data_IF_388209879899
#
_entry.id   IF_388209879899
#
_cell.length_a   1.000
_cell.length_b   1.000
_cell.length_c   1.000
_cell.angle_alpha   90.00
_cell.angle_beta   90.00
_cell.angle_gamma   90.00
#
_symmetry.space_group_name_H-M   'P 1'
#
loop_
_entity.id
_entity.type
_entity.pdbx_description
1 polymer ?
#
# COMPACT_ATOMS: atom_id res chain seq x y z
N UNK A 1 -5.48 -17.24 16.04
CA UNK A 1 -4.73 -17.25 14.78
C UNK A 1 -4.35 -18.37 14.23
N UNK A 2 -4.89 -17.33 12.77
CA UNK A 2 -4.86 -18.76 12.09
C UNK A 2 -3.04 -18.41 11.35
N UNK A 3 -2.34 -19.40 11.93
CA UNK A 3 -0.83 -19.94 11.57
C UNK A 3 -1.05 -19.83 9.96
N UNK A 4 -0.80 -18.60 9.08
CA UNK A 4 -0.73 -19.43 7.92
C UNK A 4 0.70 -19.97 7.62
N UNK A 5 0.97 -21.00 7.45
CA UNK A 5 2.38 -21.85 7.22
C UNK A 5 2.53 -21.30 5.55
N UNK A 6 3.84 -20.31 5.83
CA UNK A 6 4.26 -20.04 4.79
C UNK A 6 5.35 -20.80 3.95
N UNK A 7 4.79 -22.06 3.17
CA UNK A 7 5.53 -22.89 2.52
C UNK A 7 7.23 -21.85 1.59
N UNK A 8 8.17 -22.00 2.45
CA UNK A 8 9.27 -22.05 1.58
C UNK A 8 9.34 -22.09 -0.12
N UNK A 9 10.08 -20.70 -0.62
CA UNK A 9 9.76 -20.50 -1.90
C UNK A 9 10.54 -22.16 -2.55
N UNK A 10 11.51 -22.59 -1.74
CA UNK A 10 12.06 -24.16 -2.49
C UNK A 10 11.37 -25.40 -2.36
N UNK A 11 10.18 -25.08 -1.77
CA UNK A 11 9.10 -26.46 -1.68
C UNK A 11 8.12 -26.37 -3.29
N UNK A 12 8.14 -25.34 -4.07
CA UNK A 12 7.54 -25.28 -5.30
C UNK A 12 8.44 -26.11 -6.26
N UNK A 13 9.50 -26.22 -6.33
CA UNK A 13 10.53 -27.11 -7.36
C UNK A 13 11.25 -26.08 -8.12
N UNK A 14 12.51 -26.10 -9.13
CA UNK A 14 13.12 -25.60 -9.40
C UNK A 14 12.58 -25.26 -10.28
N UNK A 15 11.90 -26.04 -11.51
CA UNK A 15 11.46 -26.30 -12.70
C UNK A 15 9.85 -25.08 -12.74
N UNK A 16 9.01 -25.39 -11.77
CA UNK A 16 7.66 -24.76 -11.93
C UNK A 16 8.48 -23.21 -11.08
N UNK A 17 9.41 -23.04 -10.75
CA UNK A 17 9.71 -21.36 -10.59
C UNK A 17 10.02 -21.24 -11.77
N UNK A 18 11.13 -21.61 -12.15
CA UNK A 18 11.17 -21.09 -13.66
C UNK A 18 10.08 -20.60 -14.66
N UNK A 19 9.25 -21.48 -14.51
CA UNK A 19 8.39 -21.44 -15.47
C UNK A 19 7.55 -19.71 -14.68
N UNK A 20 6.92 -20.05 -13.79
CA UNK A 20 6.41 -19.04 -13.25
C UNK A 20 7.57 -17.69 -13.09
N UNK A 21 8.84 -17.39 -13.74
CA UNK A 21 9.53 -16.06 -13.23
C UNK A 21 9.65 -16.06 -15.42
N UNK A 22 9.24 -16.98 -16.30
CA UNK A 22 9.51 -16.83 -17.58
C UNK A 22 8.07 -16.19 -17.81
N UNK A 23 6.97 -17.07 -17.32
CA UNK A 23 5.72 -16.20 -17.73
C UNK A 23 5.70 -14.72 -17.53
N UNK A 24 6.35 -14.58 -16.46
CA UNK A 24 6.04 -13.49 -15.12
C UNK A 24 6.70 -12.42 -16.31
N UNK A 25 7.80 -12.53 -16.84
CA UNK A 25 9.39 -11.84 -17.78
C UNK A 25 8.42 -11.52 -19.13
N UNK A 26 7.62 -12.20 -19.68
CA UNK A 26 6.69 -12.04 -20.90
C UNK A 26 5.50 -11.04 -20.57
N UNK A 27 4.67 -11.47 -19.11
CA UNK A 27 3.73 -11.02 -19.16
C UNK A 27 3.77 -9.33 -18.83
N UNK A 28 5.55 -9.26 -17.97
CA UNK A 28 5.70 -7.59 -18.07
C UNK A 28 5.89 -6.75 -19.18
N UNK A 29 6.73 -7.60 -20.29
CA UNK A 29 7.20 -6.87 -21.35
C UNK A 29 6.13 -6.66 -21.82
N UNK A 30 4.63 -6.97 -22.11
CA UNK A 30 3.66 -6.44 -22.57
C UNK A 30 3.03 -5.87 -21.81
N UNK A 31 2.49 -5.79 -20.45
CA UNK A 31 2.20 -4.91 -20.03
C UNK A 31 2.35 -3.43 -18.96
N UNK A 32 3.87 -3.55 -19.07
CA UNK A 32 4.54 -2.66 -17.54
C UNK A 32 4.30 -1.01 -18.75
N UNK A 33 3.72 -0.41 -17.73
CA UNK A 33 3.48 0.94 -17.57
C UNK A 33 4.51 1.62 -16.48
N UNK A 34 5.16 2.90 -17.15
CA UNK A 34 6.37 3.15 -16.23
C UNK A 34 5.68 3.95 -14.92
N UNK A 35 5.96 4.25 -13.83
CA UNK A 35 5.37 4.39 -12.68
C UNK A 35 5.16 6.00 -12.70
N UNK A 36 4.11 6.80 -12.79
CA UNK A 36 4.32 8.21 -11.86
C UNK A 36 5.37 8.59 -11.10
N UNK A 37 5.78 9.54 -11.01
CA UNK A 37 7.55 10.02 -10.83
C UNK A 37 6.50 11.38 -9.43
N UNK A 38 7.25 11.70 -8.37
CA UNK A 38 6.95 13.14 -7.68
C UNK A 38 7.73 13.71 -8.07
N UNK A 39 8.01 14.83 -7.45
CA UNK A 39 9.29 15.54 -7.89
C UNK A 39 10.22 15.28 -6.48
N UNK A 40 11.36 14.79 -7.12
CA UNK A 40 12.27 14.81 -6.01
C UNK A 40 13.13 15.49 -4.95
N UNK A 41 13.41 16.89 -5.69
CA UNK A 41 14.37 18.43 -5.80
C UNK A 41 14.14 18.01 -4.03
N UNK A 42 12.85 18.11 -3.42
CA UNK A 42 12.95 18.52 -2.31
C UNK A 42 13.68 17.94 -0.86
N UNK A 43 13.78 16.28 -1.63
CA UNK A 43 14.03 15.61 -0.41
C UNK A 43 15.60 14.90 -0.19
N UNK A 44 16.34 15.75 -1.29
CA UNK A 44 17.69 15.32 -1.14
C UNK A 44 18.31 15.54 0.25
N UNK A 45 18.13 16.36 1.01
CA UNK A 45 18.95 16.90 2.20
C UNK A 45 17.48 16.12 3.47
N UNK A 46 16.86 15.26 3.55
CA UNK A 46 16.27 15.39 4.47
C UNK A 46 15.90 13.95 4.72
N UNK A 47 16.07 13.77 6.22
CA UNK A 47 15.59 12.23 7.08
C UNK A 47 14.92 10.98 6.14
N UNK A 48 15.21 10.14 5.65
CA UNK A 48 14.41 8.94 5.05
C UNK A 48 13.09 8.66 5.63
N UNK A 49 12.89 8.95 6.73
CA UNK A 49 11.37 8.73 6.86
C UNK A 49 10.48 9.90 6.98
N UNK A 50 10.84 11.18 6.94
CA UNK A 50 10.00 12.11 6.93
C UNK A 50 10.11 12.60 5.64
N UNK A 51 11.32 12.25 4.68
CA UNK A 51 11.04 12.60 2.80
C UNK A 51 9.61 12.00 2.80
N UNK A 52 9.90 10.56 2.61
CA UNK A 52 8.52 9.43 2.94
C UNK A 52 7.09 10.12 3.05
N UNK A 53 7.14 10.45 4.58
CA UNK A 53 5.87 11.11 4.69
C UNK A 53 5.44 12.28 4.23
N UNK A 54 6.46 13.64 3.78
CA UNK A 54 6.41 14.89 2.97
C UNK A 54 5.83 14.75 2.09
N UNK A 55 6.73 13.58 1.02
CA UNK A 55 5.99 13.44 -0.52
C UNK A 55 4.75 12.52 -0.52
N UNK A 56 4.13 11.59 0.50
CA UNK A 56 2.96 11.36 0.66
C UNK A 56 1.87 12.43 0.92
N UNK A 57 1.61 13.17 1.97
CA UNK A 57 1.34 14.59 1.76
C UNK A 57 1.05 15.39 0.54
N UNK A 58 2.60 15.69 0.29
CA UNK A 58 2.44 16.54 -0.70
C UNK A 58 1.74 15.93 -2.30
N UNK A 59 1.33 14.94 -2.57
CA UNK A 59 0.47 13.90 -3.27
C UNK A 59 -1.07 13.85 -3.08
N UNK A 60 -1.13 14.13 -2.01
CA UNK A 60 -2.54 14.39 -1.46
C UNK A 60 -2.81 16.13 -1.64
N UNK A 61 -1.90 16.86 -1.24
CA UNK A 61 -2.07 18.57 -1.27
C UNK A 61 -2.47 18.79 -2.80
N UNK A 62 -1.36 18.46 -3.88
CA UNK A 62 -1.56 19.00 -5.26
C UNK A 62 -2.78 18.29 -5.70
N UNK A 63 -3.29 16.98 -4.91
CA UNK A 63 -4.45 16.69 -5.88
C UNK A 63 -6.17 17.48 -5.45
N UNK A 64 -5.23 18.58 -4.79
CA UNK A 64 -6.50 19.37 -3.78
C UNK A 64 -7.71 18.67 -3.09
N UNK A 65 -7.35 17.23 -2.70
CA UNK A 65 -8.40 16.64 -2.05
C UNK A 65 -8.28 16.70 -0.45
N UNK A 66 -7.35 17.60 -0.10
CA UNK A 66 -7.31 18.38 1.38
C UNK A 66 -7.72 19.90 1.43
N UNK A 67 -8.53 20.01 0.22
CA UNK A 67 -9.02 21.23 0.61
C UNK A 67 -10.58 21.62 1.40
N UNK A 68 -11.25 20.73 1.65
CA UNK A 68 -12.01 20.43 1.88
C UNK A 68 -12.52 19.29 3.34
N UNK A 69 -13.44 19.41 4.61
CA UNK A 69 -13.37 18.76 5.63
C UNK A 69 -13.37 17.40 5.12
N UNK A 70 -12.79 16.27 5.37
CA UNK A 70 -12.76 15.33 5.03
C UNK A 70 -12.24 13.85 6.16
N UNK A 71 -12.55 12.36 6.07
CA UNK A 71 -12.48 11.55 7.35
C UNK A 71 -11.65 10.85 6.33
N UNK A 72 -10.13 10.87 7.16
CA UNK A 72 -9.22 10.45 7.12
C UNK A 72 -8.87 8.68 7.57
N UNK A 73 -8.92 7.92 7.36
CA UNK A 73 -8.46 6.55 7.36
C UNK A 73 -7.47 6.11 7.65
N UNK A 74 -6.48 6.03 8.52
CA UNK A 74 -5.32 5.77 8.78
C UNK A 74 -4.89 4.24 9.19
N UNK A 75 -5.34 3.06 8.10
CA UNK A 75 -5.06 1.67 8.78
C UNK A 75 -3.69 1.31 8.71
N UNK A 76 -3.18 0.48 9.75
CA UNK A 76 -1.69 0.35 10.28
C UNK A 76 -0.76 1.41 10.47
N UNK A 77 -1.62 2.61 11.56
CA UNK A 77 -1.08 3.99 11.51
C UNK A 77 0.15 3.98 12.03
N UNK A 78 0.40 2.98 13.41
CA UNK A 78 1.55 2.61 14.13
C UNK A 78 1.57 4.13 15.35
N UNK A 79 2.46 5.11 14.90
CA UNK A 79 2.35 6.11 15.81
C UNK A 79 1.93 7.34 15.17
N UNK A 80 1.44 7.07 14.25
CA UNK A 80 0.04 8.32 13.44
C UNK A 80 0.42 9.37 12.97
N UNK A 81 2.07 9.22 12.21
CA UNK A 81 2.96 10.55 11.89
C UNK A 81 2.58 10.85 10.40
N UNK A 82 1.52 9.52 9.62
CA UNK A 82 1.51 10.36 8.19
C UNK A 82 0.25 11.14 8.66
N UNK A 83 -0.71 10.47 9.62
CA UNK A 83 -2.17 11.24 10.13
C UNK A 83 -1.71 13.06 10.71
N UNK A 84 -0.62 12.83 11.40
CA UNK A 84 -0.24 14.21 12.00
C UNK A 84 0.50 15.16 11.06
N UNK A 85 1.30 14.67 9.80
CA UNK A 85 1.62 15.26 8.53
C UNK A 85 0.67 15.91 7.78
N UNK A 86 -0.33 15.45 7.51
CA UNK A 86 -1.45 15.73 6.98
C UNK A 86 -2.27 16.74 7.38
N UNK A 87 -2.76 16.33 8.79
CA UNK A 87 -3.47 17.80 9.66
C UNK A 87 -2.36 19.03 9.60
N UNK A 88 -1.29 18.89 9.66
CA UNK A 88 -0.07 19.93 9.27
C UNK A 88 -0.30 20.86 8.32
N UNK A 89 -0.54 19.95 7.06
CA UNK A 89 -0.43 20.28 5.94
C UNK A 89 -1.51 20.88 5.50
N UNK A 90 -2.51 20.87 5.82
CA UNK A 90 -4.06 21.43 6.06
C UNK A 90 -4.25 23.04 6.35
N UNK A 91 -5.46 23.69 5.97
CA UNK A 91 -5.46 24.92 6.33
C UNK A 91 -6.51 24.49 7.77
N UNK A 92 -5.97 25.44 8.68
CA UNK A 92 -6.11 25.23 10.27
C UNK A 92 -7.87 24.78 10.36
N UNK A 93 -8.78 25.29 9.79
CA UNK A 93 -10.08 25.35 9.96
C UNK A 93 -10.58 23.93 9.15
N UNK A 94 -10.16 23.37 8.01
CA UNK A 94 -10.10 22.18 6.83
C UNK A 94 -9.61 21.37 8.65
N UNK A 95 -8.41 21.16 8.72
CA UNK A 95 -8.08 20.23 9.91
C UNK A 95 -8.94 19.76 10.81
N UNK A 96 -9.42 21.54 11.84
CA UNK A 96 -10.20 21.17 12.73
C UNK A 96 -11.88 20.97 12.30
N UNK A 97 -12.19 20.85 11.43
CA UNK A 97 -13.18 20.06 11.29
C UNK A 97 -13.24 18.89 10.55
N UNK A 98 -12.29 18.13 10.37
CA UNK A 98 -11.69 17.03 9.50
C UNK A 98 -11.56 15.97 11.19
N UNK A 99 -11.97 14.57 11.00
CA UNK A 99 -11.84 13.58 11.22
C UNK A 99 -10.74 12.32 10.87
N UNK A 100 -10.10 11.92 12.10
CA UNK A 100 -9.07 11.43 11.78
C UNK A 100 -9.47 9.81 12.43
N UNK A 101 -9.82 9.01 11.81
CA UNK A 101 -9.64 7.16 12.48
C UNK A 101 -8.46 6.86 12.00
N UNK A 102 -7.68 5.88 13.54
CA UNK A 102 -6.45 5.70 13.41
C UNK A 102 -6.54 4.40 13.97
N UNK A 103 -6.36 2.80 12.80
CA UNK A 103 -6.38 1.53 13.02
C UNK A 103 -5.11 0.80 13.14
N UNK A 104 -4.93 0.26 14.36
CA UNK A 104 -3.38 -0.49 14.42
C UNK A 104 -3.46 -1.64 15.58
N UNK A 105 -3.28 -2.85 15.38
CA UNK A 105 -3.35 -4.03 16.77
C UNK A 105 -2.38 -3.21 17.78
N UNK A 106 -1.22 -2.61 17.25
CA UNK A 106 -0.57 -2.03 18.53
C UNK A 106 -0.43 -0.56 18.76
N UNK A 107 -0.51 -0.23 20.20
CA UNK A 107 -0.38 1.02 20.88
C UNK A 107 1.14 1.56 21.44
N UNK A 108 1.84 1.65 20.63
CA UNK A 108 3.23 1.79 20.67
C UNK A 108 3.29 3.27 20.70
N UNK A 109 2.95 3.81 21.80
CA UNK A 109 2.97 5.18 22.39
C UNK A 109 2.08 6.07 21.24
N UNK A 110 0.64 6.49 22.04
CA UNK A 110 0.29 7.83 21.21
C UNK A 110 1.24 9.16 20.93
N UNK A 111 1.91 9.31 20.17
CA UNK A 111 3.16 9.94 20.17
C UNK A 111 2.81 11.39 19.22
N UNK A 112 1.54 11.08 18.43
CA UNK A 112 1.39 12.12 17.34
C UNK A 112 0.42 12.27 17.43
N UNK A 113 -0.61 11.41 18.38
CA UNK A 113 -1.96 11.86 18.67
C UNK A 113 -2.44 13.29 19.74
N UNK A 114 -1.50 14.05 20.45
CA UNK A 114 -1.19 14.54 21.16
C UNK A 114 -0.67 15.68 20.05
N UNK A 115 -0.71 15.58 19.34
CA UNK A 115 -0.09 16.55 18.09
C UNK A 115 -0.78 17.28 16.96
N UNK A 116 -2.09 15.66 16.93
CA UNK A 116 -3.25 15.93 16.21
C UNK A 116 -4.13 16.56 16.94
N UNK A 117 -4.41 16.75 18.05
CA UNK A 117 -5.13 17.01 19.13
C UNK A 117 -5.25 18.44 19.04
N UNK A 118 -3.67 18.82 18.91
CA UNK A 118 -3.77 20.21 19.10
C UNK A 118 -3.96 20.87 17.57
N UNK A 119 -4.60 20.17 16.17
CA UNK A 119 -5.18 20.58 15.46
C UNK A 119 -6.51 20.33 14.72
N UNK A 120 -6.72 19.10 15.37
CA UNK A 120 -8.51 18.82 15.30
C UNK A 120 -8.69 17.50 16.55
N UNK A 121 -9.90 18.12 17.03
CA UNK A 121 -10.49 17.52 18.48
C UNK A 121 -11.07 16.29 17.65
N UNK A 122 -11.20 16.04 16.19
CA UNK A 122 -12.20 14.81 16.16
C UNK A 122 -11.00 13.81 15.84
N UNK A 123 -10.14 13.11 16.53
CA UNK A 123 -9.87 12.10 16.34
C UNK A 123 -10.02 10.37 17.24
N UNK A 124 -9.65 9.53 16.23
CA UNK A 124 -10.54 8.45 16.85
C UNK A 124 -9.44 7.43 16.75
N UNK A 125 -8.65 6.81 17.77
CA UNK A 125 -7.89 5.54 17.40
C UNK A 125 -8.57 4.11 18.30
N UNK A 126 -8.41 2.99 17.36
CA UNK A 126 -9.00 2.03 17.22
C UNK A 126 -7.49 0.80 17.38
N UNK A 127 -8.05 0.08 18.16
CA UNK A 127 -6.84 -1.42 19.11
C UNK A 127 -7.40 -1.96 18.37
N UNK A 128 -7.58 -2.73 17.28
CA UNK A 128 -8.07 -3.68 16.96
C UNK A 128 -6.99 -4.30 15.39
N UNK A 129 -7.19 -5.46 14.84
CA UNK A 129 -6.68 -5.71 13.28
C UNK A 129 -7.59 -5.04 12.43
N UNK A 130 -7.22 -4.59 11.14
CA UNK A 130 -7.78 -3.88 10.09
C UNK A 130 -8.79 -5.05 9.72
N UNK A 131 -8.81 -6.42 9.73
CA UNK A 131 -9.58 -7.18 9.24
C UNK A 131 -10.94 -7.05 10.08
N UNK A 132 -10.63 -7.05 10.96
CA UNK A 132 -12.16 -6.95 12.53
C UNK A 132 -12.71 -5.35 12.33
N UNK A 133 -12.08 -4.62 11.94
CA UNK A 133 -12.70 -2.97 11.56
C UNK A 133 -13.99 -2.79 10.59
N UNK A 134 -15.04 -1.90 10.83
CA UNK A 134 -16.00 -1.73 9.50
C UNK A 134 -15.84 -0.48 9.52
N UNK A 135 -15.48 -0.33 9.02
CA UNK A 135 -15.43 1.44 8.25
C UNK A 135 -16.81 1.81 8.01
N UNK A 136 -17.92 1.35 7.26
CA UNK A 136 -19.55 1.49 6.95
C UNK A 136 -20.33 1.57 8.46
N UNK A 137 -19.55 0.81 9.45
CA UNK A 137 -20.48 0.80 10.62
C UNK A 137 -20.03 2.00 11.20
N UNK A 138 -19.00 2.35 11.45
CA UNK A 138 -18.15 3.18 12.19
C UNK A 138 -18.49 4.88 11.86
N UNK A 139 -18.60 5.20 10.49
CA UNK A 139 -19.18 6.28 9.67
C UNK A 139 -20.48 6.29 9.96
N UNK A 140 -21.50 5.57 10.06
CA UNK A 140 -22.79 5.28 10.44
C UNK A 140 -23.02 5.55 11.66
N UNK A 141 -22.32 5.38 12.52
CA UNK A 141 -22.36 6.04 14.01
C UNK A 141 -21.71 7.09 14.49
N UNK A 142 -20.96 7.60 13.40
CA UNK A 142 -20.47 8.79 13.88
C UNK A 142 -21.07 9.72 12.96
N UNK A 143 -22.52 9.46 12.01
CA UNK A 143 -23.14 10.33 10.48
C UNK A 143 -22.06 10.72 10.06
N UNK A 144 -21.08 10.12 9.15
CA UNK A 144 -19.54 10.65 8.35
C UNK A 144 -19.94 10.15 7.34
N UNK A 145 -21.23 9.56 6.83
CA UNK A 145 -21.16 8.46 5.38
C UNK A 145 -21.13 9.31 4.39
N UNK A 146 -21.64 10.77 4.34
CA UNK A 146 -21.84 11.44 3.16
C UNK A 146 -20.27 13.09 3.57
N UNK A 147 -19.16 12.47 3.62
CA UNK A 147 -18.38 13.14 3.78
C UNK A 147 -17.20 12.80 3.01
N UNK A 148 -15.94 13.61 2.47
CA UNK A 148 -15.41 13.29 1.63
C UNK A 148 -13.85 12.19 2.54
N UNK A 149 -14.28 10.60 1.98
CA UNK A 149 -13.55 9.89 2.90
C UNK A 149 -12.29 9.57 1.74
N UNK A 150 -11.17 9.53 2.75
CA UNK A 150 -9.52 9.07 2.23
C UNK A 150 -9.09 7.98 2.83
N UNK A 151 -8.77 7.26 2.38
CA UNK A 151 -7.95 6.01 2.94
C UNK A 151 -6.42 6.33 2.51
N UNK A 152 -5.39 5.84 3.95
CA UNK A 152 -3.94 6.33 3.94
C UNK A 152 -3.23 5.16 4.51
N UNK A 153 -2.21 5.31 4.23
CA UNK A 153 -1.53 4.26 4.74
C UNK A 153 0.54 4.30 4.33
N UNK A 154 0.96 3.63 5.25
CA UNK A 154 2.51 3.95 5.05
C UNK A 154 2.93 2.25 5.59
N UNK A 155 3.76 2.22 4.63
CA UNK A 155 4.64 0.92 5.07
C UNK A 155 3.20 -0.52 5.64
N UNK A 156 2.07 -0.36 4.79
CA UNK A 156 0.79 -1.60 4.86
C UNK A 156 1.23 -2.69 4.06
N UNK A 157 1.41 -3.74 5.07
CA UNK A 157 1.60 -5.12 4.58
C UNK A 157 0.90 -5.37 3.43
N UNK A 158 1.15 -6.70 2.38
CA UNK A 158 0.75 -6.94 1.24
C UNK A 158 -0.86 -7.50 1.81
N UNK A 159 -0.98 -8.19 3.35
CA UNK A 159 -2.45 -8.56 2.98
C UNK A 159 -3.17 -7.42 3.60
N UNK A 160 -2.62 -6.65 4.37
CA UNK A 160 -2.91 -5.45 5.22
C UNK A 160 -3.13 -4.14 3.88
N UNK A 161 -2.90 -4.34 3.01
CA UNK A 161 -3.54 -3.70 1.21
C UNK A 161 -4.89 -4.07 1.06
N UNK A 162 -4.99 -5.28 0.89
CA UNK A 162 -5.83 -6.09 0.45
C UNK A 162 -7.20 -6.06 1.27
N UNK A 163 -6.80 -5.86 3.00
CA UNK A 163 -8.24 -6.07 3.54
C UNK A 163 -7.94 -3.97 3.60
N UNK A 164 -7.75 -3.01 3.48
CA UNK A 164 -7.93 -1.91 2.92
C UNK A 164 -8.86 -1.43 2.00
N UNK A 165 -8.15 -2.64 0.80
CA UNK A 165 -8.85 -2.34 -0.57
C UNK A 165 -10.49 -2.98 0.26
N UNK A 166 -10.49 -4.57 0.41
CA UNK A 166 -11.73 -4.84 0.67
C UNK A 166 -12.67 -4.08 1.97
N UNK A 167 -12.41 -3.41 2.29
CA UNK A 167 -12.96 -2.18 3.17
C UNK A 167 -13.51 -0.96 2.60
N UNK A 168 -12.96 -0.67 1.37
CA UNK A 168 -13.35 0.44 0.47
C UNK A 168 -14.30 -0.45 -0.60
N UNK A 169 -14.13 -1.61 -0.99
CA UNK A 169 -15.20 -2.17 -1.65
C UNK A 169 -16.48 -2.45 -0.92
N UNK A 170 -16.47 -2.85 0.71
CA UNK A 170 -17.53 -2.69 1.01
C UNK A 170 -18.31 -1.22 1.41
N UNK A 171 -17.80 -0.61 1.91
CA UNK A 171 -18.04 0.95 1.48
C UNK A 171 -18.84 1.37 1.00
N UNK A 172 -18.27 0.99 -0.73
CA UNK A 172 -19.18 1.49 -2.41
C UNK A 172 -20.52 0.90 -2.65
N UNK A 173 -20.25 -0.31 -1.96
CA UNK A 173 -20.97 -1.88 -1.96
C UNK A 173 -22.66 -1.42 -1.13
N UNK A 174 -22.06 -0.26 0.09
CA UNK A 174 -23.49 -0.02 1.02
C UNK A 174 -23.38 1.89 0.64
N UNK A 175 -23.62 2.11 -0.74
CA UNK A 175 -23.30 3.10 -1.23
C UNK A 175 -22.37 4.45 -0.38
N UNK A 176 -21.41 3.86 0.26
CA UNK A 176 -20.40 5.11 0.94
C UNK A 176 -19.67 5.47 -0.25
N UNK A 177 -19.38 6.62 -0.53
CA UNK A 177 -18.07 7.40 -1.60
C UNK A 177 -17.05 7.13 -1.05
N UNK A 178 -16.09 6.41 -1.73
CA UNK A 178 -14.58 6.78 -1.33
C UNK A 178 -13.72 8.03 -1.95
N UNK A 179 -13.58 8.68 -1.91
CA UNK A 179 -12.84 9.74 -2.51
C UNK A 179 -11.36 9.38 -3.11
N UNK A 180 -10.38 9.05 -1.87
CA UNK A 180 -9.27 8.74 -2.38
C UNK A 180 -8.91 7.48 -1.94
N UNK A 181 -7.53 6.69 -2.55
CA UNK A 181 -6.90 5.71 -1.47
C UNK A 181 -5.38 6.34 -1.80
N UNK A 182 -4.53 6.55 -0.79
CA UNK A 182 -3.01 6.71 -0.71
C UNK A 182 -2.22 5.88 -0.15
N UNK A 183 -1.61 4.75 -0.43
CA UNK A 183 -1.34 3.33 0.52
C UNK A 183 0.59 3.05 -0.34
N UNK A 184 1.18 3.26 1.00
CA UNK A 184 2.79 2.60 0.25
C UNK A 184 2.44 1.22 1.06
N UNK A 185 2.53 0.66 0.30
CA UNK A 185 2.91 -0.75 0.61
C UNK A 185 4.35 -1.12 0.76
N UNK A 186 4.63 -2.16 1.31
CA UNK A 186 6.38 -2.73 1.71
C UNK A 186 6.58 -3.97 1.47
N UNK A 187 5.82 -5.11 2.50
CA UNK A 187 5.99 -6.29 2.70
C UNK A 187 4.67 -7.09 1.67
N UNK A 188 4.81 -6.72 0.27
CA UNK A 188 4.05 -7.74 -0.61
C UNK A 188 3.78 -9.30 -0.28
N UNK A 189 5.24 -10.15 0.27
CA UNK A 189 5.55 -11.33 0.97
C UNK A 189 4.24 -11.78 1.59
N UNK A 190 3.82 -11.05 2.10
CA UNK A 190 2.96 -11.17 3.41
C UNK A 190 1.68 -11.26 3.40
N UNK A 191 1.40 -11.15 1.84
CA UNK A 191 -0.31 -11.03 0.91
C UNK A 191 -0.21 -13.01 1.28
N UNK A 192 -1.89 -13.34 0.89
CA UNK A 192 -1.97 -14.61 0.86
C UNK A 192 -3.80 -14.65 -0.10
N UNK A 193 -3.73 -15.76 -0.98
CA UNK A 193 -4.75 -15.71 -1.68
C UNK A 193 -6.08 -15.51 -1.34
N UNK A 194 -6.63 -15.79 0.06
CA UNK A 194 -7.89 -15.61 0.58
C UNK A 194 -7.98 -13.89 0.84
N UNK A 195 -6.99 -13.38 1.44
CA UNK A 195 -7.23 -11.99 1.30
C UNK A 195 -6.61 -11.37 0.21
N UNK A 196 -6.02 -11.78 -0.88
CA UNK A 196 -6.06 -10.92 -2.09
C UNK A 196 -7.27 -10.59 -2.73
N UNK A 197 -6.98 -9.49 -3.32
CA UNK A 197 -8.13 -8.67 -3.99
C UNK A 197 -7.95 -8.90 -5.34
N UNK A 198 -9.16 -8.78 -6.31
CA UNK A 198 -8.72 -8.56 -7.99
C UNK A 198 -8.23 -10.05 -8.25
N UNK A 199 -8.38 -11.17 -7.75
CA UNK A 199 -8.40 -12.73 -7.69
C UNK A 199 -8.93 -13.09 -9.18
N UNK A 200 -10.18 -12.48 -10.38
CA UNK A 200 -10.37 -12.83 -11.46
C UNK A 200 -9.66 -12.03 -12.18
N UNK A 201 -9.47 -10.88 -11.83
CA UNK A 201 -8.56 -10.24 -13.00
C UNK A 201 -6.96 -10.72 -12.85
N UNK A 202 -6.32 -11.45 -11.44
CA UNK A 202 -5.05 -11.80 -11.73
C UNK A 202 -5.12 -13.42 -12.71
N UNK A 203 -6.58 -14.47 -12.48
CA UNK A 203 -6.77 -15.60 -13.49
C UNK A 203 -7.04 -14.71 -14.90
N UNK A 204 -7.46 -13.53 -14.77
CA UNK A 204 -7.87 -13.31 -16.21
C UNK A 204 -6.40 -12.53 -17.20
N UNK A 205 -5.64 -12.36 -16.17
CA UNK A 205 -4.32 -12.41 -16.72
C UNK A 205 -3.32 -13.05 -17.12
N UNK A 206 -4.26 -14.28 -16.43
CA UNK A 206 -3.55 -15.74 -17.32
C UNK A 206 -2.73 -16.43 -16.03
N UNK A 207 -2.56 -15.97 -14.54
CA UNK A 207 -1.97 -16.58 -13.90
C UNK A 207 -2.78 -17.35 -12.71
N UNK A 208 -1.88 -18.59 -12.64
CA UNK A 208 -2.77 -18.96 -11.55
C UNK A 208 -2.67 -19.36 -10.27
N UNK A 209 -3.52 -19.80 -9.13
CA UNK A 209 -3.50 -19.42 -7.50
C UNK A 209 -2.01 -20.51 -7.03
N UNK A 210 -1.23 -21.28 -7.71
CA UNK A 210 -0.62 -21.87 -7.43
C UNK A 210 1.26 -21.02 -7.86
N UNK A 211 0.31 -20.12 -9.03
CA UNK A 211 1.89 -19.39 -9.45
C UNK A 211 1.84 -17.86 -8.32
N UNK A 212 0.80 -17.28 -8.29
CA UNK A 212 0.66 -16.48 -6.64
C UNK A 212 1.14 -17.05 -5.69
N UNK A 213 1.19 -18.05 -5.29
CA UNK A 213 2.01 -18.07 -3.72
C UNK A 213 3.81 -18.18 -4.33
N UNK A 214 3.61 -18.67 -5.26
CA UNK A 214 5.15 -17.91 -6.13
C UNK A 214 5.68 -16.48 -6.09
N UNK A 215 4.58 -16.11 -6.90
CA UNK A 215 4.95 -14.58 -7.26
C UNK A 215 5.28 -13.96 -5.75
N UNK A 216 4.41 -14.27 -5.18
CA UNK A 216 4.49 -13.55 -3.83
C UNK A 216 6.03 -13.26 -2.75
N UNK A 217 6.18 -14.89 -2.88
CA UNK A 217 7.41 -15.04 -2.73
C UNK A 217 9.04 -14.51 -3.09
N UNK A 218 8.67 -14.12 -4.56
CA UNK A 218 9.67 -13.50 -5.59
C UNK A 218 9.38 -12.32 -5.02
N UNK A 219 8.44 -11.68 -4.71
CA UNK A 219 8.30 -9.71 -4.11
C UNK A 219 9.47 -9.80 -2.64
N UNK A 220 10.25 -10.70 -2.37
CA UNK A 220 11.24 -10.78 -1.39
C UNK A 220 12.91 -10.16 -1.60
N UNK A 221 12.78 -10.79 -3.33
CA UNK A 221 14.09 -10.66 -3.99
C UNK A 221 14.42 -9.23 -4.34
N UNK A 222 13.57 -8.23 -4.53
CA UNK A 222 13.86 -6.73 -4.47
C UNK A 222 14.12 -6.16 -3.13
N UNK A 223 14.21 -6.62 -2.53
CA UNK A 223 14.99 -6.21 -1.46
C UNK A 223 15.65 -6.84 -0.39
N UNK A 224 15.70 -7.68 -0.39
CA UNK A 224 16.84 -8.78 -0.01
C UNK A 224 17.83 -9.28 -1.03
N UNK A 225 17.87 -8.97 -2.05
CA UNK A 225 19.10 -8.93 -3.25
C UNK A 225 19.84 -7.77 -2.81
N UNK A 226 20.43 -6.29 -2.38
CA UNK A 226 20.73 -6.06 -2.03
C UNK A 226 21.79 -5.44 -1.01
N UNK A 227 22.06 -6.84 -0.56
CA UNK A 227 22.89 -7.36 0.77
C UNK A 227 24.51 -6.44 0.21
N UNK A 228 24.90 -5.25 -0.07
CA UNK A 228 26.31 -4.75 -0.05
C UNK A 228 27.41 -5.67 0.56
N UNK A 229 28.31 -6.56 0.03
CA UNK A 229 29.45 -6.78 0.61
C UNK A 229 29.74 -8.32 0.42
N UNK A 230 28.67 -9.19 0.05
CA UNK A 230 28.59 -10.45 -0.93
C UNK A 230 29.16 -10.35 -2.21
N UNK A 231 29.84 -11.10 -2.73
CA UNK A 231 30.17 -11.47 -4.10
C UNK A 231 28.75 -11.85 -4.59
N UNK A 232 28.87 -11.43 -5.53
CA UNK A 232 27.61 -11.80 -7.24
C UNK A 232 27.60 -13.06 -6.97
N UNK A 233 27.15 -13.93 -5.53
CA UNK A 233 27.01 -15.07 -5.65
C UNK A 233 25.79 -15.29 -6.20
N UNK A 234 25.35 -16.32 -7.92
CA UNK A 234 24.59 -16.97 -8.04
C UNK A 234 23.61 -18.21 -7.09
N UNK A 235 22.65 -17.43 -6.79
CA UNK A 235 21.85 -18.52 -5.77
C UNK A 235 21.41 -19.77 -6.30
N UNK A 236 20.92 -20.60 -5.72
CA UNK A 236 20.29 -22.02 -5.84
C UNK A 236 19.49 -22.11 -7.16
N UNK A 237 19.21 -21.11 -7.44
CA UNK A 237 18.26 -21.29 -9.34
C UNK A 237 19.07 -20.38 -9.58
N UNK A 238 20.79 -20.40 -9.87
CA UNK A 238 21.34 -19.84 -11.18
C UNK A 238 20.86 -18.55 -11.46
N UNK A 239 20.54 -17.40 -10.19
CA UNK A 239 20.42 -15.92 -10.23
C UNK A 239 21.29 -15.59 -9.49
N UNK A 240 21.54 -14.09 -10.12
CA UNK A 240 22.14 -12.62 -9.68
C UNK A 240 21.88 -12.38 -8.48
N UNK A 241 22.11 -11.21 -7.94
CA UNK A 241 21.67 -10.74 -7.15
C UNK A 241 20.82 -9.43 -7.92
N UNK A 242 21.22 -9.41 -9.55
CA UNK A 242 20.43 -7.78 -10.05
C UNK A 242 19.65 -8.48 -10.30
N UNK A 243 19.19 -10.05 -11.42
CA UNK A 243 18.58 -10.78 -11.88
C UNK A 243 17.06 -11.02 -10.76
N UNK A 244 17.40 -11.40 -9.62
CA UNK A 244 16.83 -11.24 -8.52
C UNK A 244 15.72 -10.26 -7.70
N UNK A 245 16.57 -8.77 -8.20
CA UNK A 245 16.44 -7.92 -7.92
C UNK A 245 15.06 -7.15 -8.83
N UNK A 246 15.44 -7.77 -10.33
CA UNK A 246 14.71 -7.44 -11.38
C UNK A 246 12.71 -8.34 -11.20
N UNK A 247 13.28 -9.63 -11.13
CA UNK A 247 12.09 -10.73 -10.38
C UNK A 247 11.61 -9.86 -10.02
N UNK A 248 11.83 -9.51 -8.37
CA UNK A 248 11.16 -9.10 -7.25
C UNK A 248 10.36 -8.27 -7.51
N UNK A 249 11.24 -6.76 -8.39
CA UNK A 249 10.74 -5.67 -8.91
C UNK A 249 9.36 -6.19 -9.95
N UNK A 250 8.73 -7.25 -10.60
CA UNK A 250 8.28 -7.70 -11.50
C UNK A 250 6.87 -8.18 -11.04
N UNK A 251 7.33 -9.27 -10.05
CA UNK A 251 6.21 -10.14 -9.17
C UNK A 251 5.69 -8.49 -8.13
N UNK A 252 6.31 -7.37 -7.21
CA UNK A 252 5.47 -6.41 -7.08
C UNK A 252 4.91 -5.65 -8.07
N UNK A 253 5.66 -5.34 -9.23
CA UNK A 253 4.75 -4.60 -10.62
C UNK A 253 3.17 -5.50 -10.82
N UNK A 254 3.30 -6.81 -10.78
CA UNK A 254 2.13 -7.59 -11.03
C UNK A 254 0.98 -7.77 -10.00
N UNK A 255 1.56 -8.04 -8.48
CA UNK A 255 0.39 -7.48 -7.57
C UNK A 255 -0.19 -6.62 -7.70
N UNK A 256 0.06 -4.99 -7.78
CA UNK A 256 0.11 -3.77 -7.50
C UNK A 256 -1.06 -3.56 -9.16
N UNK A 257 -0.39 -3.93 -10.06
CA UNK A 257 -0.88 -3.89 -11.29
C UNK A 257 -2.70 -4.47 -11.14
N UNK A 258 -2.93 -5.72 -10.85
CA UNK A 258 -3.90 -6.15 -10.44
C UNK A 258 -4.81 -5.32 -9.58
N UNK A 259 -4.12 -5.01 -8.25
CA UNK A 259 -5.25 -3.90 -7.28
C UNK A 259 -5.71 -2.77 -8.29
N UNK A 260 -5.07 -1.93 -9.21
CA UNK A 260 -5.25 -1.29 -10.02
C UNK A 260 -6.29 -1.35 -10.68
N UNK A 261 -6.29 -2.59 -11.83
CA UNK A 261 -7.97 -3.45 -12.66
C UNK A 261 -8.69 -3.54 -11.02
N UNK A 262 -8.78 -3.82 -10.10
CA UNK A 262 -9.61 -3.90 -9.07
C UNK A 262 -10.63 -2.61 -8.74
N UNK A 263 -9.42 -1.82 -8.26
CA UNK A 263 -9.53 -0.20 -7.80
C UNK A 263 -10.64 0.06 -8.84
N UNK A 264 -10.03 -0.03 -10.31
CA UNK A 264 -10.87 0.86 -11.44
C UNK A 264 -12.07 0.02 -11.23
N UNK A 265 -12.72 -1.16 -11.51
CA UNK A 265 -13.82 -1.76 -11.50
C UNK A 265 -14.80 -0.93 -10.35
N UNK A 266 -14.08 -0.50 -9.26
CA UNK A 266 -15.03 0.47 -8.11
C UNK A 266 -15.10 1.50 -8.14
N UNK A 267 -14.87 1.90 -9.42
CA UNK A 267 -15.44 3.48 -10.23
C UNK A 267 -13.63 4.13 -9.93
N UNK A 268 -12.99 4.12 -9.58
CA UNK A 268 -11.94 4.93 -8.96
C UNK A 268 -11.46 5.23 -10.72
N UNK A 269 -11.52 6.46 -11.26
CA UNK A 269 -11.31 7.31 -12.31
C UNK A 269 -9.51 7.28 -12.88
N UNK A 270 -8.89 7.25 -11.64
CA UNK A 270 -7.25 8.07 -12.18
C UNK A 270 -6.99 7.40 -10.81
N UNK A 271 -5.86 6.26 -11.37
CA UNK A 271 -5.23 4.95 -10.80
C UNK A 271 -3.11 4.82 -11.10
N UNK A 272 -2.99 5.72 -10.19
CA UNK A 272 -1.14 5.73 -10.54
C UNK A 272 -0.54 5.04 -9.15
N UNK A 273 0.17 3.90 -10.32
CA UNK A 273 1.34 3.47 -9.10
C UNK A 273 2.73 4.52 -9.11
N UNK A 274 2.66 5.42 -8.13
CA UNK A 274 4.02 6.24 -7.88
C UNK A 274 4.71 6.21 -7.10
N UNK A 275 5.65 6.22 -7.74
CA UNK A 275 7.22 6.22 -7.09
C UNK A 275 7.63 7.40 -6.29
N UNK A 276 6.92 7.43 -4.80
CA UNK A 276 7.02 8.48 -3.85
C UNK A 276 8.03 9.29 -3.27
N UNK A 277 9.13 7.90 -3.80
CA UNK A 277 10.69 8.76 -3.34
C UNK A 277 11.53 8.16 -4.14
N UNK A 278 12.89 8.47 -4.06
CA UNK A 278 13.85 7.35 -5.03
C UNK A 278 14.31 6.33 -4.24
N UNK A 279 14.79 5.74 -4.89
CA UNK A 279 15.04 4.43 -4.48
C UNK A 279 16.32 4.39 -3.04
N UNK A 280 17.00 5.28 -3.59
CA UNK A 280 17.99 5.69 -2.50
C UNK A 280 17.69 5.91 -1.17
N UNK A 281 16.02 6.69 -0.68
CA UNK A 281 15.86 6.86 0.11
C UNK A 281 15.10 5.60 1.08
N UNK A 282 14.19 4.89 -0.01
CA UNK A 282 13.54 3.44 0.39
C UNK A 282 13.38 2.66 -0.70
N UNK A 283 13.82 1.16 -0.89
CA UNK A 283 13.72 0.21 -1.71
C UNK A 283 12.16 0.06 -1.92
N UNK A 284 11.17 0.26 -0.75
CA UNK A 284 9.63 0.51 -0.78
C UNK A 284 9.44 1.70 -0.90
N UNK A 285 9.35 2.22 -2.04
CA UNK A 285 8.96 3.84 -2.98
C UNK A 285 8.03 3.90 -3.45
N UNK A 286 7.18 2.51 -3.92
CA UNK A 286 6.06 2.80 -4.73
C UNK A 286 4.65 3.02 -3.71
N UNK A 287 3.87 3.79 -3.83
CA UNK A 287 2.94 4.13 -3.55
C UNK A 287 1.30 3.21 -4.59
N UNK A 288 0.50 2.78 -3.74
CA UNK A 288 -0.92 3.15 -4.94
C UNK A 288 -1.67 4.48 -4.75
N UNK A 289 -1.85 5.03 -5.40
CA UNK A 289 -2.92 6.31 -5.30
C UNK A 289 -3.77 6.13 -6.22
N UNK A 290 -5.40 6.64 -5.94
CA UNK A 290 -6.67 6.30 -6.75
C UNK A 290 -7.86 7.84 -6.20
N UNK A 291 -8.30 8.15 -7.09
CA UNK A 291 -8.94 9.05 -7.41
C UNK A 291 -10.09 8.93 -7.97
N UNK A 292 -11.44 9.36 -7.55
CA UNK A 292 -12.46 8.88 -8.14
C UNK A 292 -12.73 10.42 -9.44
#
# INVERSE_FOLDING_TARGET
DIVIETKPLISFGIDFIQIVINKLNKWYDDKYTPYAKSDFSLYESMKKHEAQQISLCRVLRESNLLAKECVIFEYGSGKAKLSWSIAETMDLDVAKSSTFCLIDRDSSRHKADVKIRGLSKNIHRKKMDIKDFSATNWLKSQNLQNKNIIFVGKHICGAGMCLTIKSISNLIKDGINVETVLIAQCCHHRCNWEMFVGKEEFLAEGFEQNEFEVLKLLTSWKTCGARKGKEENVNSYGLTASERSDIGFKAKYLLNYIRRIYLSKLGFSRIDLLEYVPESTSLENVALFAVK
#
